data_IF_758066142490
#
_entry.id   IF_758066142490
#
_cell.length_a   1.000
_cell.length_b   1.000
_cell.length_c   1.000
_cell.angle_alpha   90.00
_cell.angle_beta   90.00
_cell.angle_gamma   90.00
#
_symmetry.space_group_name_H-M   'P 1'
#
loop_
_entity.id
_entity.type
_entity.pdbx_description
1 polymer ?
#
# COMPACT_ATOMS: atom_id res chain seq x y z
N UNK A 1 -8.98 -15.16 5.91
CA UNK A 1 -8.79 -15.12 4.47
C UNK A 1 -10.30 -14.99 3.79
N UNK A 2 -10.22 -14.02 2.21
CA UNK A 2 -11.21 -13.35 2.01
C UNK A 2 -12.05 -14.82 0.70
N UNK A 3 -13.13 -14.73 1.26
CA UNK A 3 -13.80 -15.83 0.51
C UNK A 3 -13.94 -15.78 -0.95
N UNK A 4 -13.47 -16.56 -1.94
CA UNK A 4 -13.79 -16.44 -3.54
C UNK A 4 -14.21 -15.41 -4.08
N UNK A 5 -15.92 -15.50 -3.58
CA UNK A 5 -16.72 -14.80 -4.15
C UNK A 5 -16.73 -13.51 -4.18
N UNK A 6 -15.95 -13.00 -2.89
CA UNK A 6 -15.28 -11.29 -2.48
C UNK A 6 -14.45 -11.18 -3.12
N UNK A 7 -13.38 -12.05 -3.88
CA UNK A 7 -12.15 -11.47 -4.47
C UNK A 7 -12.28 -11.64 -6.39
N UNK A 8 -13.72 -11.09 -6.32
CA UNK A 8 -13.55 -10.89 -8.06
C UNK A 8 -13.19 -9.41 -8.48
N UNK A 9 -12.56 -9.65 -9.32
CA UNK A 9 -12.02 -8.41 -10.53
C UNK A 9 -13.33 -7.76 -11.01
N UNK A 10 -14.38 -7.01 -10.67
CA UNK A 10 -14.94 -5.86 -11.84
C UNK A 10 -14.20 -5.13 -13.25
N UNK A 11 -15.04 -5.68 -13.97
CA UNK A 11 -14.94 -5.38 -15.74
C UNK A 11 -13.98 -4.54 -15.62
N UNK A 12 -14.47 -3.21 -14.87
CA UNK A 12 -14.14 -1.81 -15.33
C UNK A 12 -12.85 -1.26 -15.30
N UNK A 13 -11.70 -2.16 -14.92
CA UNK A 13 -10.34 -1.56 -14.66
C UNK A 13 -10.00 -0.45 -14.21
N UNK A 14 -11.33 0.04 -13.40
CA UNK A 14 -10.82 1.21 -12.18
C UNK A 14 -9.79 1.61 -11.23
N UNK A 15 -8.33 1.90 -11.47
CA UNK A 15 -7.46 2.28 -10.79
C UNK A 15 -7.84 3.30 -9.47
N UNK A 16 -7.54 3.14 -8.30
CA UNK A 16 -7.61 4.33 -7.09
C UNK A 16 -6.66 3.90 -6.84
N UNK A 17 -6.20 5.18 -5.66
CA UNK A 17 -5.24 5.56 -4.70
C UNK A 17 -5.89 6.01 -3.33
N UNK A 18 -5.01 6.08 -2.44
CA UNK A 18 -5.04 7.50 -1.44
C UNK A 18 -6.39 6.52 -0.60
N UNK A 19 -6.71 5.27 -0.60
CA UNK A 19 -7.79 5.03 -0.18
C UNK A 19 -7.72 4.48 1.24
N UNK A 20 -8.84 4.53 2.27
CA UNK A 20 -8.75 3.78 3.64
C UNK A 20 -9.13 2.30 3.87
N UNK A 21 -8.77 1.65 4.84
CA UNK A 21 -8.56 -0.01 4.74
C UNK A 21 -9.75 -0.47 4.22
N UNK A 22 -10.57 -0.22 4.98
CA UNK A 22 -12.30 -0.52 4.71
C UNK A 22 -12.76 -0.35 3.43
N UNK A 23 -12.61 0.82 2.70
CA UNK A 23 -12.66 1.08 1.05
C UNK A 23 -12.47 0.38 0.48
N UNK A 24 -11.19 -0.65 0.53
CA UNK A 24 -10.80 -1.80 -0.37
C UNK A 24 -11.37 -2.52 -0.55
N UNK A 25 -12.74 -3.16 0.21
CA UNK A 25 -13.40 -4.06 -0.23
C UNK A 25 -14.83 -3.04 -1.01
N UNK A 26 -14.80 -1.56 -0.66
CA UNK A 26 -16.36 -1.00 -1.84
C UNK A 26 -16.23 -0.67 -2.51
N UNK A 27 -14.54 -0.30 -3.04
CA UNK A 27 -14.16 0.40 -4.60
C UNK A 27 -14.27 -0.59 -5.85
N UNK A 28 -13.79 -1.62 -5.19
CA UNK A 28 -13.53 -2.54 -6.41
C UNK A 28 -13.05 -2.39 -7.64
N UNK A 29 -12.06 -1.77 -7.48
CA UNK A 29 -11.16 -1.34 -8.48
C UNK A 29 -10.04 -2.85 -9.17
N UNK A 30 -9.77 -2.60 -10.33
CA UNK A 30 -8.62 -3.64 -10.60
C UNK A 30 -7.54 -4.20 -9.57
N UNK A 31 -6.90 -2.73 -9.56
CA UNK A 31 -5.53 -2.46 -8.81
C UNK A 31 -5.62 -1.21 -7.90
N UNK A 32 -5.14 -0.94 -6.53
CA UNK A 32 -5.19 -0.04 -5.69
C UNK A 32 -3.42 0.22 -5.40
N UNK A 33 -3.32 1.25 -5.15
CA UNK A 33 -2.23 1.84 -4.61
C UNK A 33 -1.71 2.32 -3.15
N UNK A 34 -1.79 2.10 -1.99
CA UNK A 34 -1.59 1.89 -0.74
C UNK A 34 0.05 2.47 -0.26
N UNK A 35 -0.12 3.80 0.61
CA UNK A 35 1.22 3.68 1.44
C UNK A 35 2.05 2.00 1.73
N UNK A 36 3.15 1.85 1.80
CA UNK A 36 3.76 0.72 2.61
C UNK A 36 3.68 1.46 4.17
N UNK A 37 3.10 -0.13 4.89
CA UNK A 37 3.18 0.10 6.85
C UNK A 37 4.84 -0.01 6.81
N UNK A 38 5.40 -0.66 5.99
CA UNK A 38 6.58 -1.35 6.52
C UNK A 38 7.96 -0.67 5.31
N UNK A 39 8.24 0.41 5.26
CA UNK A 39 9.23 1.16 4.66
C UNK A 39 11.02 1.02 4.65
N UNK A 40 11.16 0.93 3.68
CA UNK A 40 12.64 0.59 3.65
C UNK A 40 13.39 2.23 4.23
N UNK A 41 12.88 3.15 3.07
CA UNK A 41 13.56 4.32 3.47
C UNK A 41 12.19 5.68 4.31
N UNK A 42 12.05 5.59 5.28
CA UNK A 42 10.89 6.50 6.16
C UNK A 42 11.10 7.71 5.81
N UNK A 43 10.19 8.53 6.04
CA UNK A 43 9.94 10.04 5.71
C UNK A 43 11.00 10.77 6.36
N UNK A 44 11.37 10.46 7.41
CA UNK A 44 11.92 10.61 8.32
C UNK A 44 13.57 10.88 7.85
N UNK A 45 14.08 10.18 6.82
CA UNK A 45 15.57 10.24 6.18
C UNK A 45 15.84 11.05 5.37
N UNK A 46 14.37 11.30 4.65
CA UNK A 46 14.26 12.10 3.45
C UNK A 46 13.71 13.54 4.10
N UNK A 47 13.67 13.59 4.86
CA UNK A 47 13.03 14.94 5.38
C UNK A 47 14.78 15.54 5.86
N UNK A 48 15.07 14.48 7.13
CA UNK A 48 16.41 15.27 7.95
C UNK A 48 17.58 15.32 6.79
N UNK A 49 17.45 14.88 5.69
CA UNK A 49 18.58 14.53 5.53
C UNK A 49 18.91 15.31 3.65
N UNK A 50 17.89 16.21 3.28
CA UNK A 50 17.23 16.49 1.99
C UNK A 50 16.12 17.71 1.93
N UNK A 51 15.70 18.17 3.64
CA UNK A 51 14.32 18.96 3.41
C UNK A 51 13.15 18.46 2.42
N UNK A 52 13.15 17.04 2.79
CA UNK A 52 11.86 16.57 1.98
C UNK A 52 10.37 16.98 2.60
N UNK A 53 9.81 17.62 2.42
CA UNK A 53 8.18 18.06 2.71
C UNK A 53 7.17 17.08 1.82
N UNK A 54 6.14 16.68 2.98
CA UNK A 54 5.35 15.94 2.44
C UNK A 54 4.31 16.60 1.04
N UNK A 55 4.57 16.00 0.06
CA UNK A 55 3.18 16.30 -0.88
C UNK A 55 1.71 16.79 -0.22
N UNK A 56 1.17 17.79 -1.02
CA UNK A 56 -0.32 18.04 -0.61
C UNK A 56 -1.07 17.24 -0.58
N UNK A 57 -1.29 16.19 -1.33
CA UNK A 57 -1.99 14.92 -1.71
C UNK A 57 -1.96 14.27 -0.93
N UNK A 58 -0.81 14.13 -0.48
CA UNK A 58 -0.43 12.89 0.44
C UNK A 58 -0.63 13.31 1.72
N UNK A 59 -0.36 14.59 2.27
CA UNK A 59 -0.90 14.85 3.44
C UNK A 59 -2.32 15.63 3.54
N UNK A 60 -2.85 15.52 2.86
CA UNK A 60 -4.47 15.52 2.69
C UNK A 60 -5.27 14.00 2.91
N UNK A 61 -4.13 12.84 2.35
CA UNK A 61 -4.55 11.43 2.56
C UNK A 61 -4.46 11.35 3.94
N UNK A 62 -3.53 11.92 4.74
CA UNK A 62 -3.37 11.61 6.20
C UNK A 62 -4.17 12.26 7.14
N UNK A 63 -4.93 13.14 6.62
CA UNK A 63 -5.81 13.62 6.90
C UNK A 63 -7.18 12.88 6.92
N UNK A 64 -7.49 12.53 5.94
CA UNK A 64 -8.44 11.20 5.93
C UNK A 64 -8.17 10.12 6.71
N UNK A 65 -7.42 9.84 6.54
CA UNK A 65 -6.89 8.52 7.73
C UNK A 65 -7.10 9.15 9.67
N UNK A 66 -6.83 10.35 9.69
CA UNK A 66 -7.15 10.88 10.99
C UNK A 66 -8.54 10.89 11.27
N UNK A 67 -9.11 11.27 10.42
CA UNK A 67 -10.61 11.92 10.33
C UNK A 67 -11.57 10.77 10.64
N UNK A 68 -10.61 9.47 10.07
CA UNK A 68 -11.70 7.69 10.21
C UNK A 68 -11.28 7.19 11.37
N UNK A 69 -12.33 6.56 11.85
CA UNK A 69 -12.05 5.82 13.24
C UNK A 69 -11.23 4.93 12.82
N UNK A 70 -11.36 3.73 12.04
CA UNK A 70 -10.79 2.73 11.27
C UNK A 70 -9.45 3.13 10.59
N UNK A 71 -9.55 3.70 10.17
CA UNK A 71 -8.20 4.65 9.31
C UNK A 71 -7.02 4.94 10.34
N UNK A 72 -7.52 5.37 11.47
CA UNK A 72 -6.39 6.38 13.01
C UNK A 72 -5.82 4.86 13.34
N UNK A 73 -7.31 4.08 13.94
CA UNK A 73 -6.91 2.97 14.49
C UNK A 73 -5.90 1.83 13.64
N UNK A 74 -6.05 2.05 12.56
CA UNK A 74 -5.31 1.02 11.69
C UNK A 74 -3.55 1.86 11.53
N UNK A 75 -3.60 2.89 11.57
CA UNK A 75 -2.13 3.57 11.77
C UNK A 75 -1.40 3.31 13.05
N UNK A 76 -2.42 4.11 14.20
CA UNK A 76 -1.79 3.63 15.48
C UNK A 76 -1.53 2.22 15.42
N UNK A 77 -1.93 0.97 15.17
CA UNK A 77 -1.71 -0.09 14.95
C UNK A 77 0.00 -0.17 14.37
N UNK A 78 -0.39 0.24 13.49
CA UNK A 78 1.52 -0.11 12.49
C UNK A 78 2.37 0.90 13.20
N UNK A 79 1.96 2.16 13.53
CA UNK A 79 3.26 2.94 14.35
C UNK A 79 3.88 2.21 15.78
N UNK A 80 2.53 1.80 16.53
CA UNK A 80 2.81 0.64 17.89
C UNK A 80 4.02 -0.34 17.35
N UNK A 81 3.52 -1.18 16.27
CA UNK A 81 3.88 -2.35 15.66
C UNK A 81 5.68 -2.28 15.18
N UNK A 82 5.56 -1.35 14.69
CA UNK A 82 6.66 -0.48 13.99
C UNK A 82 8.27 -0.24 15.23
N UNK A 83 7.59 0.52 16.08
CA UNK A 83 8.15 0.59 17.38
C UNK A 83 8.54 -0.26 17.96
N UNK A 84 7.78 -1.55 18.62
CA UNK A 84 8.07 -2.84 19.08
C UNK A 84 9.31 -3.56 18.32
N UNK A 85 9.21 -3.19 17.06
CA UNK A 85 10.12 -3.84 16.48
C UNK A 85 11.51 -3.72 16.60
N UNK A 86 11.47 -2.15 16.62
CA UNK A 86 13.11 -1.41 16.80
C UNK A 86 13.44 -1.41 18.03
N UNK A 87 12.80 -1.91 18.69
CA UNK A 87 12.76 -2.10 20.27
C UNK A 87 12.90 -0.51 20.74
N UNK A 88 11.64 0.26 20.54
CA UNK A 88 11.58 1.53 21.20
C UNK A 88 10.20 1.71 21.88
N UNK A 89 10.25 2.29 22.86
CA UNK A 89 8.98 2.62 23.60
C UNK A 89 7.64 2.84 22.58
N UNK A 90 6.38 1.89 22.75
CA UNK A 90 5.16 1.62 22.37
C UNK A 90 3.93 2.08 23.30
N UNK A 91 4.34 2.62 24.24
CA UNK A 91 3.05 2.81 24.95
C UNK A 91 2.96 4.80 24.77
N UNK A 92 2.98 5.25 24.08
CA UNK A 92 2.82 6.63 24.12
C UNK A 92 0.97 6.55 23.83
N UNK A 93 0.43 7.68 24.16
CA UNK A 93 -0.19 8.25 23.67
C UNK A 93 -1.00 8.63 22.38
N UNK A 94 -2.00 8.68 21.95
CA UNK A 94 -2.01 7.96 20.13
C UNK A 94 -2.06 9.40 20.18
N UNK A 95 -2.23 10.05 20.51
CA UNK A 95 -1.95 11.90 19.55
C UNK A 95 -0.21 11.48 19.07
N UNK A 96 0.96 11.11 20.51
CA UNK A 96 2.11 11.24 20.16
C UNK A 96 2.20 10.43 19.08
N UNK A 97 1.69 9.26 18.99
CA UNK A 97 2.22 7.90 18.02
C UNK A 97 1.63 8.40 16.65
N UNK A 98 0.47 8.83 16.66
CA UNK A 98 0.09 9.68 15.60
C UNK A 98 1.10 10.52 14.56
N UNK A 99 1.53 11.61 15.95
CA UNK A 99 2.38 12.74 15.09
C UNK A 99 3.32 11.66 14.13
N UNK A 100 3.76 10.47 14.59
CA UNK A 100 5.02 9.72 14.03
C UNK A 100 4.57 9.15 12.87
N UNK A 101 3.60 9.21 11.95
CA UNK A 101 3.29 8.43 11.47
C UNK A 101 3.82 9.11 9.37
N UNK A 102 4.16 10.09 9.95
CA UNK A 102 4.64 11.15 8.58
C UNK A 102 5.35 9.97 7.69
N UNK A 103 6.23 9.01 8.39
CA UNK A 103 6.71 8.03 7.99
C UNK A 103 5.68 6.89 7.17
N UNK A 104 4.99 6.66 7.71
CA UNK A 104 3.88 6.04 7.00
C UNK A 104 3.35 6.31 5.47
N UNK A 105 2.89 8.01 5.10
CA UNK A 105 2.11 8.41 4.41
C UNK A 105 3.16 8.89 3.08
N UNK A 106 4.61 9.59 3.99
CA UNK A 106 5.18 10.55 3.30
C UNK A 106 6.13 9.45 2.98
N UNK A 107 6.81 8.30 2.54
CA UNK A 107 8.05 7.42 2.47
C UNK A 107 8.47 7.37 1.44
N UNK A 108 7.69 7.64 0.26
CA UNK A 108 8.40 6.61 -1.29
C UNK A 108 8.28 5.92 -1.41
N UNK A 109 7.43 4.48 -1.10
CA UNK A 109 7.39 3.55 -0.63
C UNK A 109 5.94 3.01 -0.74
N UNK A 110 5.11 2.74 -2.09
CA UNK A 110 3.87 2.29 -2.21
C UNK A 110 3.88 0.65 -2.68
N UNK A 111 2.74 0.53 -2.27
CA UNK A 111 2.21 -1.47 -2.45
C UNK A 111 1.20 -1.26 -3.46
N UNK A 112 1.40 -1.83 -4.98
CA UNK A 112 0.00 -1.39 -5.61
C UNK A 112 -0.23 -3.00 -5.38
N UNK A 113 -2.24 -3.07 -5.36
CA UNK A 113 -2.41 -4.58 -4.73
C UNK A 113 -3.59 -5.23 -5.90
N UNK A 114 -3.42 -5.78 -5.87
CA UNK A 114 -4.68 -6.41 -6.78
C UNK A 114 -5.94 -6.41 -6.08
N UNK A 115 -7.48 -6.40 -6.96
CA UNK A 115 -8.55 -6.56 -5.97
C UNK A 115 -8.72 -7.99 -5.88
N UNK A 116 -8.20 -8.74 -6.78
CA UNK A 116 -8.39 -10.54 -6.71
C UNK A 116 -7.67 -11.13 -6.10
N UNK A 117 -8.29 -11.77 -4.80
CA UNK A 117 -7.33 -12.88 -4.21
C UNK A 117 -6.93 -14.15 -4.45
N UNK A 118 -8.04 -14.35 -5.11
CA UNK A 118 -8.07 -15.99 -6.31
C UNK A 118 -8.44 -15.86 -7.52
N UNK A 119 -8.46 -16.95 -8.27
CA UNK A 119 -8.88 -16.99 -9.47
C UNK A 119 -10.33 -16.74 -9.62
N UNK A 120 -11.35 -17.09 -10.53
CA UNK A 120 -12.20 -16.83 -10.73
C UNK A 120 -12.51 -18.39 -10.91
N UNK A 121 -13.43 -18.49 -10.08
CA UNK A 121 -14.23 -20.15 -9.63
C UNK A 121 -13.08 -21.02 -9.04
N UNK A 122 -12.96 -20.19 -8.15
CA UNK A 122 -11.26 -20.91 -7.02
C UNK A 122 -12.45 -21.63 -6.32
N UNK A 123 -11.96 -22.95 -6.07
CA UNK A 123 -12.99 -23.61 -4.84
C UNK A 123 -12.30 -23.76 -3.69
N UNK A 124 -10.88 -23.73 -3.82
CA UNK A 124 -10.45 -23.81 -2.48
C UNK A 124 -9.04 -22.46 -2.42
N UNK A 125 -8.16 -22.46 -1.25
CA UNK A 125 -7.41 -21.22 -0.94
C UNK A 125 -6.28 -21.59 -1.30
N UNK A 126 -6.13 -22.50 -2.06
CA UNK A 126 -4.70 -22.50 -2.94
C UNK A 126 -4.35 -21.92 -4.24
N UNK A 127 -5.83 -21.97 -5.00
CA UNK A 127 -6.39 -21.42 -5.80
C UNK A 127 -5.99 -19.64 -6.09
N UNK A 128 -4.98 -19.04 -5.55
CA UNK A 128 -4.60 -17.93 -5.58
C UNK A 128 -4.08 -16.98 -6.86
N UNK A 129 -4.82 -15.81 -7.01
CA UNK A 129 -4.63 -14.69 -8.21
C UNK A 129 -3.08 -14.86 -8.38
N UNK A 130 -2.25 -14.78 -9.11
CA UNK A 130 -0.74 -14.45 -9.66
C UNK A 130 -1.04 -13.42 -10.99
N UNK A 131 0.17 -13.21 -11.24
CA UNK A 131 0.85 -12.70 -12.26
C UNK A 131 0.78 -13.78 -13.51
N UNK A 132 0.69 -14.68 -13.32
CA UNK A 132 0.45 -15.93 -14.47
C UNK A 132 -1.21 -16.09 -14.45
N UNK A 133 -2.14 -15.69 -13.72
CA UNK A 133 -3.98 -15.44 -14.22
C UNK A 133 -4.15 -14.47 -14.67
N UNK A 134 -3.40 -13.42 -14.72
CA UNK A 134 -4.39 -12.31 -15.29
C UNK A 134 -4.43 -12.04 -16.22
N UNK A 135 -5.78 -11.62 -16.91
CA UNK A 135 -5.58 -11.69 -18.43
C UNK A 135 -4.83 -10.37 -19.09
N UNK A 136 -4.93 -10.39 -20.12
CA UNK A 136 -3.88 -9.30 -21.10
C UNK A 136 -4.16 -7.86 -21.00
N UNK A 137 -5.27 -8.13 -20.69
CA UNK A 137 -6.26 -6.49 -20.23
C UNK A 137 -5.90 -6.07 -18.93
N UNK A 138 -6.10 -6.84 -17.90
CA UNK A 138 -5.10 -6.99 -16.32
C UNK A 138 -3.90 -6.42 -16.29
N UNK A 139 -2.87 -6.93 -17.45
CA UNK A 139 -1.65 -7.46 -17.40
C UNK A 139 -1.34 -5.74 -17.97
N UNK A 140 -1.92 -5.26 -18.97
CA UNK A 140 -2.09 -3.89 -19.80
C UNK A 140 -2.18 -3.19 -18.21
N UNK A 141 -3.35 -2.85 -17.31
CA UNK A 141 -3.84 -2.00 -16.62
C UNK A 141 -2.41 -1.92 -15.39
N UNK A 142 -2.39 -3.14 -15.05
CA UNK A 142 -1.37 -3.19 -13.94
C UNK A 142 -0.15 -2.84 -14.31
N UNK A 143 0.45 -3.37 -15.60
CA UNK A 143 1.90 -2.01 -16.10
C UNK A 143 1.93 -0.87 -15.54
N UNK A 144 0.44 0.02 -16.68
CA UNK A 144 0.46 1.46 -16.81
C UNK A 144 0.35 1.93 -15.80
N UNK A 145 -0.63 1.22 -14.59
CA UNK A 145 -0.75 2.18 -13.24
C UNK A 145 0.90 2.01 -12.49
N UNK A 146 1.56 0.96 -12.71
CA UNK A 146 2.90 1.00 -12.09
C UNK A 146 3.73 1.61 -12.47
N UNK A 147 3.51 1.93 -14.21
CA UNK A 147 4.57 3.04 -14.57
C UNK A 147 4.41 4.61 -14.07
N UNK A 148 2.73 4.77 -13.80
CA UNK A 148 2.48 6.07 -13.62
C UNK A 148 2.46 6.19 -11.80
N UNK A 149 2.52 5.19 -11.21
CA UNK A 149 3.13 5.68 -10.19
C UNK A 149 4.42 5.29 -9.60
N UNK A 150 4.96 5.10 -10.57
CA UNK A 150 6.61 5.24 -10.49
C UNK A 150 7.30 6.72 -10.95
N UNK A 151 6.41 7.34 -11.62
CA UNK A 151 6.57 8.92 -12.53
C UNK A 151 5.89 9.70 -11.26
N UNK A 152 4.96 9.55 -10.51
CA UNK A 152 4.93 10.17 -9.45
C UNK A 152 5.76 10.52 -7.98
N UNK A 153 6.31 8.73 -7.57
CA UNK A 153 7.59 9.17 -6.49
C UNK A 153 8.80 9.94 -7.11
N UNK A 154 8.83 9.98 -8.51
CA UNK A 154 10.08 10.94 -8.91
C UNK A 154 9.44 12.35 -8.86
N UNK A 155 7.73 12.65 -9.08
CA UNK A 155 7.55 13.81 -8.98
C UNK A 155 7.51 14.21 -7.76
N UNK A 156 7.23 13.29 -6.66
CA UNK A 156 6.99 13.72 -5.29
C UNK A 156 8.70 14.03 -4.47
N UNK A 157 9.44 12.65 -4.96
CA UNK A 157 11.23 13.12 -4.56
C UNK A 157 11.89 13.73 -5.56
N UNK A 158 12.63 14.64 -5.78
CA UNK A 158 13.32 15.08 -6.48
C UNK A 158 15.00 14.28 -6.50
N UNK A 159 15.14 13.79 -5.53
CA UNK A 159 16.41 13.19 -4.73
C UNK A 159 16.54 11.74 -5.50
N UNK A 160 15.22 11.52 -5.47
CA UNK A 160 14.91 9.83 -5.65
C UNK A 160 15.73 9.60 -7.26
N UNK A 161 16.79 8.71 -6.86
CA UNK A 161 17.99 8.47 -8.18
C UNK A 161 17.39 7.49 -9.45
N UNK A 162 16.59 6.42 -8.15
CA UNK A 162 15.63 5.38 -9.00
C UNK A 162 14.66 5.20 -8.51
N UNK A 163 13.68 4.54 -9.02
CA UNK A 163 12.36 3.45 -8.13
C UNK A 163 12.27 1.86 -8.50
N UNK A 164 13.04 1.47 -7.20
CA UNK A 164 12.42 -0.29 -7.88
C UNK A 164 11.19 -0.74 -7.67
N UNK A 165 10.98 -0.98 -8.70
CA UNK A 165 9.45 -2.14 -8.83
C UNK A 165 9.94 -3.37 -8.74
N UNK A 166 9.44 -4.44 -7.45
CA UNK A 166 9.81 -5.60 -7.28
C UNK A 166 8.27 -6.35 -7.23
N UNK A 167 7.99 -7.58 -7.30
CA UNK A 167 7.20 -8.01 -6.65
C UNK A 167 7.55 -9.62 -6.07
N UNK A 168 7.66 -9.48 -4.98
CA UNK A 168 7.57 -10.93 -4.41
C UNK A 168 6.31 -12.03 -4.23
N UNK A 169 5.93 -13.32 -4.58
CA UNK A 169 5.37 -13.71 -4.60
C UNK A 169 5.46 -15.16 -3.59
N UNK A 170 4.49 -14.93 -2.56
CA UNK A 170 4.20 -15.55 -1.27
C UNK A 170 5.46 -15.88 -0.53
N UNK A 171 5.22 -16.31 0.81
CA UNK A 171 6.16 -16.07 1.94
C UNK A 171 7.73 -17.03 1.21
N UNK A 172 7.86 -17.82 0.59
CA UNK A 172 9.12 -18.54 0.46
C UNK A 172 9.93 -17.57 -0.38
N UNK A 173 9.19 -16.66 -1.35
CA UNK A 173 9.95 -15.41 -1.95
C UNK A 173 10.12 -13.99 -1.07
N UNK A 174 10.05 -14.21 0.04
CA UNK A 174 9.73 -13.17 1.01
C UNK A 174 8.49 -11.58 0.98
N UNK A 175 7.56 -12.27 0.57
CA UNK A 175 5.98 -11.74 0.69
C UNK A 175 5.46 -11.90 1.91
N UNK A 176 5.14 -10.56 2.27
CA UNK A 176 4.19 -10.46 3.53
C UNK A 176 3.27 -10.57 3.86
N UNK A 177 2.29 -11.26 2.81
CA UNK A 177 1.38 -11.41 2.32
C UNK A 177 0.98 -12.43 1.43
N UNK A 178 0.44 -13.68 1.28
CA UNK A 178 -0.05 -14.18 -0.22
C UNK A 178 -1.70 -13.88 -1.25
N UNK A 179 -1.20 -12.45 -1.55
CA UNK A 179 -2.09 -11.84 -2.05
C UNK A 179 -1.34 -11.04 -3.20
N UNK A 180 -1.31 -11.09 -4.64
CA UNK A 180 -1.04 -9.98 -5.60
C UNK A 180 -1.04 -8.82 -5.38
N UNK A 181 -0.08 -8.75 -5.30
CA UNK A 181 1.09 -7.02 -5.00
C UNK A 181 2.48 -6.79 -5.65
N UNK A 182 2.71 -5.21 -5.88
CA UNK A 182 3.87 -4.90 -6.25
C UNK A 182 4.71 -4.08 -5.50
#
# INVERSE_FOLDING_TARGET
DTPPEKSRILSSGEIQRGLLPHELDSSRPAFRRVPNLFEIVSYDYWHDNYGFTMDVDVARHKERYEADEAGRAHVLNVVRTKLTAAGKDAELDDESLFALADGFFGGCHDVIIGSRHFVDGATDDSQLASSGTLSPDEHFLLTTFTADSTRELYQRNRYAAYVAVFQNWLAPAGASFDHLHK
#
